data_IF_326097033713
#
_entry.id   IF_326097033713
#
_cell.length_a   1.000
_cell.length_b   1.000
_cell.length_c   1.000
_cell.angle_alpha   90.00
_cell.angle_beta   90.00
_cell.angle_gamma   90.00
#
_symmetry.space_group_name_H-M   'P 1'
#
loop_
_entity.id
_entity.type
_entity.pdbx_description
1 polymer ?
#
# COMPACT_ATOMS: atom_id res chain seq x y z
N UNK A 1 6.26 0.04 -13.96
CA UNK A 1 5.60 -0.53 -12.60
C UNK A 1 5.56 0.20 -11.49
N UNK A 2 6.29 0.52 -11.04
CA UNK A 2 6.57 0.92 -9.54
C UNK A 2 5.91 2.52 -9.50
N UNK A 3 4.98 2.54 -8.63
CA UNK A 3 4.52 3.72 -8.35
C UNK A 3 5.17 4.33 -7.42
N UNK A 4 6.03 5.82 -8.02
CA UNK A 4 7.20 6.27 -6.96
C UNK A 4 6.63 6.50 -5.70
N UNK A 5 7.48 6.66 -4.84
CA UNK A 5 7.27 7.10 -3.07
C UNK A 5 6.14 8.70 -2.91
N UNK A 6 7.16 9.51 -4.09
CA UNK A 6 6.39 10.82 -3.92
C UNK A 6 5.12 11.27 -4.60
N UNK A 7 4.70 10.12 -5.17
CA UNK A 7 2.71 9.64 -5.51
C UNK A 7 1.94 9.68 -4.63
N UNK A 8 3.01 8.24 -3.78
CA UNK A 8 2.00 7.90 -2.73
C UNK A 8 1.04 8.41 -2.04
N UNK A 9 -0.01 8.07 -1.67
CA UNK A 9 -1.09 8.76 -0.40
C UNK A 9 -0.49 7.97 0.40
N UNK A 10 0.45 8.44 1.67
CA UNK A 10 0.30 7.82 2.77
C UNK A 10 -0.28 8.86 4.30
N UNK A 11 -0.49 8.02 5.03
CA UNK A 11 -0.80 8.85 6.41
C UNK A 11 0.66 8.99 7.62
N UNK A 12 0.60 9.48 8.77
CA UNK A 12 1.37 9.09 9.68
C UNK A 12 0.75 8.61 10.62
N UNK A 13 1.66 8.06 11.64
CA UNK A 13 1.07 6.88 12.92
C UNK A 13 0.18 8.35 13.25
N UNK A 14 0.79 9.15 13.93
CA UNK A 14 0.24 10.16 14.95
C UNK A 14 -0.70 11.42 14.27
N UNK A 15 -1.75 11.05 12.73
CA UNK A 15 -2.35 11.54 12.02
C UNK A 15 -3.94 11.24 13.14
N UNK A 16 -4.51 12.39 13.18
CA UNK A 16 -5.96 12.48 14.32
C UNK A 16 -7.02 11.33 13.63
N UNK A 17 -7.98 10.72 14.22
CA UNK A 17 -8.55 9.97 13.81
C UNK A 17 -9.83 11.12 12.81
N UNK A 18 -9.71 12.18 13.44
CA UNK A 18 -10.79 13.53 12.50
C UNK A 18 -9.90 13.45 11.06
N UNK A 19 -8.59 13.81 11.23
CA UNK A 19 -7.90 13.68 9.65
C UNK A 19 -8.04 12.95 8.67
N UNK A 20 -7.61 11.51 9.52
CA UNK A 20 -7.76 10.34 9.15
C UNK A 20 -9.02 10.06 8.24
N UNK A 21 -10.13 10.14 9.06
CA UNK A 21 -11.44 10.31 8.56
C UNK A 21 -11.48 10.94 7.00
N UNK A 22 -11.05 12.03 6.98
CA UNK A 22 -10.93 13.27 5.74
C UNK A 22 -10.37 12.52 4.84
N UNK A 23 -9.08 11.72 5.21
CA UNK A 23 -8.74 11.59 4.18
C UNK A 23 -9.07 9.93 3.57
N UNK A 24 -9.64 9.19 4.21
CA UNK A 24 -10.16 7.72 3.73
C UNK A 24 -11.39 8.10 3.45
N UNK A 25 -12.65 8.74 3.01
CA UNK A 25 -13.47 9.74 2.54
C UNK A 25 -13.31 10.20 1.19
N UNK A 26 -11.60 10.57 0.98
CA UNK A 26 -11.54 11.29 -0.18
C UNK A 26 -10.47 10.51 -1.07
N UNK A 27 -10.27 9.71 -0.41
CA UNK A 27 -9.19 9.24 -1.25
C UNK A 27 -9.98 7.66 -2.06
N UNK A 28 -9.38 7.58 -3.44
CA UNK A 28 -9.83 6.39 -4.30
C UNK A 28 -8.74 5.21 -4.57
N UNK A 29 -8.24 5.17 -3.33
CA UNK A 29 -7.45 3.66 -2.75
C UNK A 29 -8.10 2.78 -1.54
N UNK A 30 -7.68 1.65 -2.17
CA UNK A 30 -8.22 0.94 -1.02
C UNK A 30 -7.31 0.45 0.40
N UNK A 31 -6.31 1.01 -0.03
CA UNK A 31 -4.89 0.72 1.24
C UNK A 31 -4.24 2.54 1.06
N UNK A 32 -3.92 2.51 2.68
CA UNK A 32 -3.13 3.63 3.01
C UNK A 32 -1.91 2.82 3.37
N UNK A 33 -0.53 3.82 3.05
CA UNK A 33 0.53 2.96 3.85
C UNK A 33 0.50 3.86 5.58
N UNK A 34 1.05 3.43 5.88
CA UNK A 34 0.83 4.63 7.26
C UNK A 34 2.81 4.46 7.67
N UNK A 35 3.16 5.57 8.09
CA UNK A 35 4.73 6.16 8.15
C UNK A 35 4.71 6.38 9.58
N UNK A 36 6.33 6.48 10.38
CA UNK A 36 6.63 6.78 11.46
C UNK A 36 6.98 8.05 11.24
N UNK A 37 7.42 8.82 12.32
CA UNK A 37 8.16 10.12 12.53
C UNK A 37 9.62 10.12 11.44
N UNK A 38 10.06 9.05 11.25
CA UNK A 38 10.96 8.71 10.72
C UNK A 38 11.02 8.52 8.98
N UNK A 39 9.62 8.59 8.49
CA UNK A 39 9.44 8.03 7.17
C UNK A 39 9.82 6.28 6.80
N UNK A 40 9.54 5.58 8.32
CA UNK A 40 9.87 4.27 7.21
C UNK A 40 8.03 3.80 7.95
N UNK A 41 7.71 2.69 6.69
CA UNK A 41 6.54 2.29 6.97
C UNK A 41 6.33 1.42 7.99
N UNK A 42 5.15 1.19 8.55
CA UNK A 42 5.10 1.17 10.21
C UNK A 42 3.95 -0.30 9.59
N UNK A 43 2.80 -0.07 8.47
CA UNK A 43 1.95 -0.60 8.22
C UNK A 43 0.74 -0.05 7.11
N UNK A 44 0.15 -0.71 6.77
CA UNK A 44 -0.90 -0.75 5.69
C UNK A 44 -2.15 -0.57 6.55
N UNK A 45 -2.91 0.18 6.18
CA UNK A 45 -4.61 1.02 6.81
C UNK A 45 -5.54 0.61 5.46
N UNK A 46 -6.14 -0.53 5.77
CA UNK A 46 -7.29 -1.00 4.70
C UNK A 46 -8.41 0.32 5.43
N UNK A 47 -8.49 1.08 4.25
CA UNK A 47 -9.62 1.98 4.11
C UNK A 47 -10.85 1.88 4.46
N UNK A 48 -11.42 0.68 4.03
CA UNK A 48 -12.70 -0.30 4.22
C UNK A 48 -13.01 -0.49 5.76
N UNK A 49 -11.96 -1.13 6.74
CA UNK A 49 -11.90 -1.16 8.32
C UNK A 49 -12.03 -0.10 9.09
N UNK A 50 -11.43 0.96 8.38
CA UNK A 50 -11.65 2.36 8.70
C UNK A 50 -12.67 2.74 9.10
N UNK A 51 -13.41 2.69 7.52
CA UNK A 51 -14.61 3.08 7.25
C UNK A 51 -15.75 2.58 8.34
N UNK A 52 -15.52 0.95 8.58
CA UNK A 52 -16.34 0.10 9.35
C UNK A 52 -16.34 0.45 10.75
N UNK A 53 -15.06 0.72 11.28
CA UNK A 53 -14.76 0.86 12.40
C UNK A 53 -13.73 2.29 12.59
N UNK A 54 -14.52 3.52 12.73
CA UNK A 54 -13.97 5.14 12.60
C UNK A 54 -13.15 5.93 13.24
N UNK A 55 -13.72 4.76 14.96
CA UNK A 55 -12.64 5.60 16.16
C UNK A 55 -11.96 4.77 16.39
N UNK A 56 -11.81 3.27 16.13
CA UNK A 56 -10.67 2.06 16.15
C UNK A 56 -9.38 2.62 16.33
N UNK A 57 -8.43 3.22 17.09
CA UNK A 57 -6.79 3.78 17.00
C UNK A 57 -6.37 2.85 15.32
N UNK A 58 -5.74 3.85 15.05
CA UNK A 58 -5.26 3.79 13.74
C UNK A 58 -3.83 1.91 13.59
N UNK A 59 -3.59 2.33 15.08
CA UNK A 59 -1.97 0.82 15.52
C UNK A 59 -3.42 -0.56 15.34
N UNK A 60 -4.64 -0.36 15.52
CA UNK A 60 -5.47 -1.32 15.59
C UNK A 60 -5.85 -2.14 14.66
N UNK A 61 -5.51 -1.31 13.36
CA UNK A 61 -6.07 -1.72 12.34
C UNK A 61 -5.37 -2.30 10.87
N UNK A 62 -4.24 -1.69 11.51
CA UNK A 62 -2.82 -1.81 10.68
C UNK A 62 -2.83 -3.41 10.01
N UNK A 63 -2.44 -3.38 8.97
CA UNK A 63 -2.15 -5.05 8.90
C UNK A 63 -0.56 -4.95 7.95
N UNK A 64 0.02 -5.78 8.20
CA UNK A 64 1.39 -6.21 7.98
C UNK A 64 1.86 -5.63 6.41
N UNK A 65 2.55 -4.63 6.22
CA UNK A 65 3.27 -4.29 5.03
C UNK A 65 4.28 -5.90 4.04
N UNK A 66 3.84 -6.01 2.80
CA UNK A 66 4.89 -6.80 2.58
C UNK A 66 5.77 -6.16 1.66
N UNK A 67 7.40 -6.58 1.83
CA UNK A 67 7.88 -5.17 1.14
C UNK A 67 8.22 -6.43 -0.03
N UNK A 68 9.20 -5.56 -1.36
CA UNK A 68 9.71 -6.31 -2.35
C UNK A 68 11.01 -4.88 -2.47
N UNK A 69 12.15 -5.33 -3.38
CA UNK A 69 12.82 -4.99 -3.72
C UNK A 69 12.70 -4.45 -5.25
N UNK A 70 13.80 -3.16 -5.59
CA UNK A 70 13.25 -2.56 -6.75
C UNK A 70 14.24 -3.47 -7.76
N UNK A 71 14.32 -4.81 -7.17
CA UNK A 71 15.68 -5.92 -8.24
C UNK A 71 14.60 -6.72 -8.24
N UNK A 72 13.41 -7.08 -7.41
CA UNK A 72 12.11 -8.11 -7.59
C UNK A 72 11.53 -8.11 -8.96
N UNK A 73 11.92 -9.39 -9.44
CA UNK A 73 10.98 -9.71 -11.05
C UNK A 73 9.61 -9.55 -11.05
N UNK A 74 8.74 -8.93 -11.35
CA UNK A 74 7.46 -8.88 -11.87
C UNK A 74 6.60 -10.25 -11.03
N UNK A 75 7.28 -11.42 -11.97
CA UNK A 75 6.95 -12.41 -11.66
C UNK A 75 6.96 -12.63 -10.13
N UNK A 76 7.71 -12.64 -9.72
CA UNK A 76 7.94 -12.86 -8.00
C UNK A 76 7.52 -12.26 -7.30
N UNK A 77 7.35 -10.44 -7.64
CA UNK A 77 6.20 -9.96 -7.03
C UNK A 77 4.67 -10.23 -6.75
N UNK A 78 4.61 -10.81 -8.17
CA UNK A 78 3.32 -10.86 -8.30
C UNK A 78 2.64 -12.30 -7.30
N UNK A 79 3.94 -13.43 -7.74
CA UNK A 79 3.69 -14.26 -6.68
C UNK A 79 3.92 -13.69 -5.35
N UNK A 80 4.31 -13.43 -4.85
CA UNK A 80 4.35 -12.59 -3.34
C UNK A 80 2.87 -12.25 -3.41
N UNK A 81 2.32 -11.75 -3.67
CA UNK A 81 0.90 -10.52 -3.71
C UNK A 81 0.20 -11.86 -3.54
N UNK A 82 0.34 -12.55 -4.21
CA UNK A 82 -1.01 -13.77 -4.25
C UNK A 82 -1.01 -14.63 -3.86
N UNK A 83 -0.33 -14.88 -2.51
CA UNK A 83 1.09 -15.89 -1.90
C UNK A 83 0.44 -15.01 -0.35
N UNK A 84 0.30 -14.11 -0.02
CA UNK A 84 -0.27 -13.09 0.85
C UNK A 84 -1.11 -12.94 1.19
N UNK A 85 -1.93 -12.68 -0.04
CA UNK A 85 -3.04 -12.46 0.00
C UNK A 85 -3.27 -10.84 -0.04
N UNK A 86 -2.16 -10.20 -0.03
CA UNK A 86 -2.10 -8.85 -0.71
C UNK A 86 -2.07 -8.35 -1.79
N UNK A 87 -2.78 -7.08 -1.49
CA UNK A 87 -2.94 -6.18 -2.46
C UNK A 87 -1.79 -5.07 -3.31
N UNK A 88 -0.93 -4.55 -1.96
CA UNK A 88 0.11 -3.82 -2.32
C UNK A 88 1.32 -4.50 -2.05
N UNK A 89 2.42 -3.71 -2.31
CA UNK A 89 3.70 -4.39 -1.76
C UNK A 89 4.40 -3.22 -1.51
N UNK A 90 5.54 -2.65 -0.62
CA UNK A 90 6.74 -1.82 -0.62
C UNK A 90 7.85 -1.86 -1.51
N UNK A 91 8.35 -1.09 -2.28
CA UNK A 91 9.62 -1.16 -2.76
C UNK A 91 10.28 -0.59 -2.08
N UNK A 92 11.48 -1.18 -1.60
CA UNK A 92 12.43 -1.12 -0.59
C UNK A 92 13.53 -1.55 -0.62
N UNK A 93 14.83 -1.09 -0.32
CA UNK A 93 16.19 -1.87 -0.69
C UNK A 93 16.84 -2.53 0.89
N UNK A 94 16.17 -1.58 1.94
CA UNK A 94 16.73 -1.81 3.51
C UNK A 94 15.13 -2.29 4.34
N UNK A 95 14.16 -2.50 4.00
CA UNK A 95 12.96 -2.82 4.30
C UNK A 95 12.61 -1.52 5.20
N UNK A 96 13.01 -0.56 5.19
CA UNK A 96 12.68 0.93 6.03
C UNK A 96 12.02 1.99 5.31
N UNK A 97 13.15 2.50 3.99
CA UNK A 97 13.18 3.60 3.24
C UNK A 97 12.04 3.42 2.49
N UNK A 98 10.84 3.57 2.20
CA UNK A 98 10.15 3.15 0.62
C UNK A 98 10.54 3.71 -0.37
N UNK A 99 10.46 3.27 -1.32
CA UNK A 99 10.91 4.23 -2.79
C UNK A 99 9.65 4.39 -3.61
N UNK A 100 8.57 3.33 -3.16
CA UNK A 100 7.47 3.10 -4.14
C UNK A 100 6.63 1.78 -3.70
N UNK A 101 5.60 1.36 -4.59
CA UNK A 101 4.68 0.64 -4.31
C UNK A 101 4.66 -0.02 -4.99
N UNK A 102 4.27 -1.55 -5.41
CA UNK A 102 3.79 -2.45 -6.52
C UNK A 102 2.18 -2.83 -6.08
N UNK A 103 1.56 -2.61 -6.78
CA UNK A 103 -0.04 -3.22 -6.61
C UNK A 103 -0.43 -4.22 -7.59
N UNK A 104 -1.20 -5.27 -6.82
CA UNK A 104 -1.65 -5.81 -7.86
C UNK A 104 -2.15 -6.08 -9.40
N UNK A 105 -2.93 -4.83 -9.14
CA UNK A 105 -3.80 -4.59 -10.20
C UNK A 105 -2.60 -3.93 -11.09
N UNK A 106 -1.59 -3.18 -10.77
CA UNK A 106 -0.57 -2.46 -11.69
C UNK A 106 -0.05 -3.83 -12.68
N UNK A 107 0.47 -4.42 -11.63
CA UNK A 107 0.78 -6.05 -12.58
C UNK A 107 0.30 -6.91 -13.40
N UNK A 108 -0.90 -6.77 -13.21
CA UNK A 108 -1.87 -7.94 -13.82
C UNK A 108 -2.27 -6.53 -15.15
N UNK A 109 -2.34 -5.18 -15.11
CA UNK A 109 -2.88 -4.81 -16.28
C UNK A 109 -1.94 -5.24 -17.43
N UNK A 110 -1.14 -4.99 -17.57
CA UNK A 110 -0.43 -5.18 -19.03
C UNK A 110 -0.60 -6.56 -19.69
N UNK A 111 -0.80 -7.36 -18.81
CA UNK A 111 -1.26 -8.94 -19.53
C UNK A 111 -2.77 -8.64 -19.65
N UNK A 112 -3.36 -8.23 -18.88
CA UNK A 112 -4.72 -8.01 -19.42
C UNK A 112 -5.30 -7.24 -20.44
N UNK A 113 -4.56 -5.77 -20.72
CA UNK A 113 -4.06 -5.44 -22.04
C UNK A 113 -3.88 -5.69 -23.19
N UNK A 114 -2.73 -7.15 -23.19
CA UNK A 114 -2.45 -7.68 -24.19
C UNK A 114 -3.70 -8.94 -24.51
N UNK A 115 -4.08 -9.30 -23.41
CA UNK A 115 -5.34 -10.42 -24.13
C UNK A 115 -6.92 -9.62 -24.81
N UNK A 116 -6.61 -8.52 -24.08
CA UNK A 116 -7.72 -7.50 -24.54
C UNK A 116 -7.80 -6.67 -25.87
N UNK A 117 -6.67 -7.11 -26.10
CA UNK A 117 -5.90 -6.56 -27.68
C UNK A 117 -6.51 -7.52 -28.91
N UNK A 118 -7.15 -8.65 -28.65
CA UNK A 118 -7.50 -9.60 -29.30
C UNK A 118 -9.24 -9.09 -29.79
#
# INVERSE_FOLDING_TARGET
EMIPWSRVSCLSESTSIQRRSIAVRSTEHTRIPIVNARGSVIGVLPVLQVLLAPETPTKDLLIEALYVTPHTKVQDALHQLRESGRAMAIVSTDGKTPKGIVTLKDLVEPIVGELAAW
#
